data_IF_185556137069
#
_entry.id   IF_185556137069
#
_cell.length_a   1.000
_cell.length_b   1.000
_cell.length_c   1.000
_cell.angle_alpha   90.00
_cell.angle_beta   90.00
_cell.angle_gamma   90.00
#
_symmetry.space_group_name_H-M   'P 1'
#
loop_
_entity.id
_entity.type
_entity.pdbx_description
1 polymer ?
#
# COMPACT_ATOMS: atom_id res chain seq x y z
N UNK A 1 -20.63 -8.34 -6.05
CA UNK A 1 -20.62 -6.85 -5.43
C UNK A 1 -19.24 -7.07 -5.49
N UNK A 2 -18.18 -6.28 -6.20
CA UNK A 2 -17.36 -6.22 -6.47
C UNK A 2 -16.58 -4.66 -5.24
N UNK A 3 -15.79 -5.43 -4.84
CA UNK A 3 -15.04 -4.39 -3.90
C UNK A 3 -14.00 -3.22 -4.37
N UNK A 4 -13.63 -3.36 -5.97
CA UNK A 4 -13.19 -2.52 -6.46
C UNK A 4 -14.13 -1.21 -6.98
N UNK A 5 -14.85 -1.56 -6.95
CA UNK A 5 -15.75 -0.80 -7.70
C UNK A 5 -16.52 0.08 -6.55
N UNK A 6 -17.06 -0.78 -5.39
CA UNK A 6 -17.46 -0.09 -4.04
C UNK A 6 -16.43 1.02 -3.45
N UNK A 7 -14.77 0.85 -3.49
CA UNK A 7 -14.05 1.66 -3.27
C UNK A 7 -13.92 2.95 -4.18
N UNK A 8 -14.16 2.96 -5.05
CA UNK A 8 -14.32 3.93 -6.10
C UNK A 8 -15.85 4.58 -5.69
N UNK A 9 -16.96 4.14 -5.65
CA UNK A 9 -17.95 4.34 -4.96
C UNK A 9 -17.89 5.53 -3.82
N UNK A 10 -17.60 4.56 -2.84
CA UNK A 10 -17.31 4.75 -1.07
C UNK A 10 -16.50 6.55 -1.56
N UNK A 11 -14.69 5.94 -2.29
CA UNK A 11 -14.18 7.98 -2.42
C UNK A 11 -14.69 8.42 -2.83
N UNK A 12 -15.87 8.48 -3.58
CA UNK A 12 -16.55 9.80 -4.77
C UNK A 12 -17.37 10.32 -3.37
N UNK A 13 -18.16 9.36 -2.80
CA UNK A 13 -18.59 9.64 -2.25
C UNK A 13 -18.47 10.54 -0.36
N UNK A 14 -16.95 10.84 -0.60
CA UNK A 14 -15.94 11.36 0.70
C UNK A 14 -15.81 10.71 1.86
N UNK A 15 -15.89 9.26 1.61
CA UNK A 15 -15.47 8.32 2.93
C UNK A 15 -14.56 8.31 3.10
N UNK A 16 -14.03 7.96 4.27
CA UNK A 16 -12.18 8.33 4.31
C UNK A 16 -11.82 6.96 4.16
N UNK A 17 -10.46 6.66 3.50
CA UNK A 17 -9.74 5.53 3.39
C UNK A 17 -9.75 4.88 4.25
N UNK A 18 -9.17 4.87 5.75
CA UNK A 18 -9.57 3.97 6.86
C UNK A 18 -10.79 3.37 7.02
N UNK A 19 -11.81 4.32 7.07
CA UNK A 19 -13.27 3.61 7.14
C UNK A 19 -13.40 2.58 5.84
N UNK A 20 -13.18 2.99 4.35
CA UNK A 20 -13.22 2.33 3.20
C UNK A 20 -12.66 0.68 3.19
N UNK A 21 -11.44 1.03 4.15
CA UNK A 21 -11.01 -0.53 3.91
C UNK A 21 -11.44 -1.47 5.40
N UNK A 22 -12.63 -0.76 6.57
CA UNK A 22 -13.37 -1.25 7.10
C UNK A 22 -14.57 -1.81 6.50
N UNK A 23 -15.40 -1.22 6.14
CA UNK A 23 -16.37 -1.19 5.71
C UNK A 23 -16.18 -2.48 4.38
N UNK A 24 -15.11 -2.80 3.43
CA UNK A 24 -15.12 -3.51 2.38
C UNK A 24 -13.94 -4.38 3.03
N UNK A 25 -13.70 -4.62 4.42
CA UNK A 25 -12.91 -5.63 5.22
C UNK A 25 -11.71 -5.93 4.51
N UNK A 26 -11.02 -5.14 3.88
CA UNK A 26 -9.58 -5.47 3.55
C UNK A 26 -8.53 -4.60 4.52
N UNK A 27 -7.34 -4.98 4.05
CA UNK A 27 -6.50 -4.07 5.17
C UNK A 27 -5.81 -2.97 4.59
N UNK A 28 -5.82 -2.35 5.67
CA UNK A 28 -5.22 -0.38 5.00
C UNK A 28 -4.35 -0.27 4.54
N UNK A 29 -3.02 -1.09 3.72
CA UNK A 29 -2.06 -1.27 3.01
C UNK A 29 -2.77 -1.32 1.23
N UNK A 30 -3.74 -2.61 1.47
CA UNK A 30 -4.18 -2.30 0.40
C UNK A 30 -5.16 -1.88 -0.64
N UNK A 31 -6.12 -1.11 0.51
CA UNK A 31 -6.69 -0.05 0.35
C UNK A 31 -5.89 0.83 -0.11
N UNK A 32 -4.72 1.19 0.47
CA UNK A 32 -3.92 2.26 -0.05
C UNK A 32 -3.03 2.20 -1.75
N UNK A 33 -2.87 0.64 -1.54
CA UNK A 33 -2.44 -0.07 -3.25
C UNK A 33 -3.67 0.56 -4.10
N UNK A 34 -4.50 -0.26 -3.94
CA UNK A 34 -5.97 0.38 -4.67
C UNK A 34 -5.98 1.67 -5.09
N UNK A 35 -6.03 2.56 -4.37
CA UNK A 35 -6.51 3.85 -4.24
C UNK A 35 -5.37 4.42 -5.13
N UNK A 36 -4.04 4.20 -4.71
CA UNK A 36 -2.90 4.82 -5.95
C UNK A 36 -2.73 4.50 -7.17
N UNK A 37 -3.43 3.35 -7.52
CA UNK A 37 -3.77 2.75 -8.24
C UNK A 37 -4.78 3.89 -9.06
N UNK A 38 -6.05 3.29 -8.97
CA UNK A 38 -7.16 4.11 -9.38
C UNK A 38 -7.04 6.16 -9.45
N UNK A 39 -6.09 6.05 -8.48
CA UNK A 39 -5.71 7.79 -8.61
C UNK A 39 -5.07 7.83 -9.60
N UNK A 40 -4.10 7.25 -9.82
CA UNK A 40 -3.12 7.46 -11.16
C UNK A 40 -3.95 7.35 -12.83
N UNK A 41 -4.99 6.39 -12.40
CA UNK A 41 -5.57 6.11 -13.71
C UNK A 41 -6.58 7.01 -13.99
N UNK A 42 -6.90 8.47 -12.81
CA UNK A 42 -7.50 9.18 -12.94
C UNK A 42 -9.54 8.91 -12.62
N UNK A 43 -9.44 7.47 -12.52
CA UNK A 43 -10.84 7.11 -11.95
C UNK A 43 -11.61 7.65 -10.93
N UNK A 44 -11.12 8.45 -9.55
CA UNK A 44 -11.73 8.26 -8.65
C UNK A 44 -12.39 9.29 -8.80
N UNK A 45 -12.21 10.53 -9.84
CA UNK A 45 -13.19 11.42 -9.92
C UNK A 45 -14.15 11.04 -10.65
N UNK A 46 -15.52 12.32 -10.49
CA UNK A 46 -16.45 12.39 -11.16
C UNK A 46 -17.88 11.45 -10.26
N UNK A 47 -18.59 11.58 -10.74
CA UNK A 47 -20.31 11.35 -9.28
C UNK A 47 -20.16 9.97 -9.53
N UNK A 48 -20.34 9.25 -7.91
CA UNK A 48 -20.47 8.16 -7.31
C UNK A 48 -21.52 7.11 -8.21
N UNK A 49 -22.35 7.31 -9.15
CA UNK A 49 -23.17 6.75 -10.13
C UNK A 49 -22.88 5.90 -11.31
N UNK A 50 -21.67 6.83 -11.57
CA UNK A 50 -21.06 6.08 -12.82
C UNK A 50 -19.53 5.42 -12.79
N UNK A 51 -19.74 4.39 -11.97
CA UNK A 51 -18.74 3.50 -11.87
C UNK A 51 -18.12 3.29 -12.90
N UNK A 52 -16.57 3.11 -13.49
CA UNK A 52 -16.31 2.18 -14.65
C UNK A 52 -16.30 0.99 -14.54
N UNK A 53 -16.28 0.09 -15.07
CA UNK A 53 -16.66 -1.35 -15.53
C UNK A 53 -15.29 -2.09 -14.45
N UNK A 54 -15.50 -3.01 -14.44
CA UNK A 54 -14.82 -3.74 -13.49
C UNK A 54 -13.55 -4.11 -13.92
N UNK A 55 -13.50 -4.49 -15.20
CA UNK A 55 -12.35 -5.28 -15.99
C UNK A 55 -11.17 -3.90 -16.20
N UNK A 56 -11.82 -2.96 -16.53
CA UNK A 56 -11.16 -1.28 -16.13
C UNK A 56 -10.58 -1.50 -14.92
N UNK A 57 -11.11 -1.22 -14.51
CA UNK A 57 -10.85 -0.82 -12.52
C UNK A 57 -9.43 -2.24 -12.34
N UNK A 58 -9.32 -3.50 -12.89
CA UNK A 58 -8.11 -4.46 -12.54
C UNK A 58 -6.76 -3.83 -13.40
N UNK A 59 -7.43 -3.60 -14.63
CA UNK A 59 -6.38 -3.48 -15.84
C UNK A 59 -5.69 -1.94 -15.10
N UNK A 60 -6.22 -1.09 -14.15
CA UNK A 60 -5.22 -0.06 -13.35
C UNK A 60 -4.01 -0.37 -12.77
N UNK A 61 -5.32 -1.77 -11.90
CA UNK A 61 -4.40 -1.87 -10.46
C UNK A 61 -3.08 -2.86 -11.10
N UNK A 62 -3.31 -4.10 -11.99
CA UNK A 62 -2.54 -4.70 -12.86
C UNK A 62 -1.40 -3.81 -13.18
N UNK A 63 -1.47 -2.75 -13.93
CA UNK A 63 -0.69 -1.89 -14.39
C UNK A 63 0.54 -1.00 -13.54
N UNK A 64 -0.16 -0.60 -11.73
CA UNK A 64 0.51 -0.80 -11.09
C UNK A 64 1.30 -1.66 -10.41
N UNK A 65 0.39 -2.62 -9.66
CA UNK A 65 1.70 -3.92 -9.48
C UNK A 65 2.80 -4.17 -10.49
N UNK A 66 3.04 -4.27 -11.39
CA UNK A 66 3.95 -3.96 -12.38
C UNK A 66 5.14 -2.89 -12.27
N UNK A 67 4.87 -1.96 -11.67
CA UNK A 67 5.92 -0.78 -11.38
C UNK A 67 6.10 -0.27 -9.96
N UNK A 68 4.83 -1.41 -8.80
CA UNK A 68 5.00 -1.16 -7.98
C UNK A 68 5.62 -2.31 -6.90
N UNK A 69 6.16 -3.43 -7.67
CA UNK A 69 6.94 -4.51 -7.54
C UNK A 69 7.98 -4.82 -6.33
N UNK A 70 8.25 -3.65 -6.19
CA UNK A 70 9.69 -3.61 -5.28
C UNK A 70 9.42 -2.85 -4.00
N UNK A 71 8.15 -2.21 -3.76
CA UNK A 71 8.03 -1.40 -2.36
C UNK A 71 6.48 -1.70 -1.57
N UNK A 72 5.89 -2.79 -2.00
CA UNK A 72 5.01 -2.76 -1.08
C UNK A 72 4.81 -3.29 0.39
N UNK A 73 6.15 -4.84 0.62
CA UNK A 73 5.97 -6.05 0.99
C UNK A 73 6.17 -5.54 2.22
N UNK A 74 7.10 -4.84 2.79
CA UNK A 74 7.76 -4.06 3.80
C UNK A 74 8.31 -3.11 4.89
N UNK A 75 6.97 -2.73 5.25
CA UNK A 75 7.12 -1.52 6.54
C UNK A 75 7.38 -2.61 7.89
N UNK A 76 7.35 -3.93 8.23
CA UNK A 76 7.57 -4.58 9.32
C UNK A 76 8.94 -5.50 9.16
N UNK A 77 9.23 -5.97 7.66
CA UNK A 77 10.01 -6.56 7.79
C UNK A 77 11.57 -5.55 7.64
N UNK A 78 11.37 -4.31 7.06
CA UNK A 78 12.00 -3.68 7.13
C UNK A 78 12.61 -3.05 8.45
N UNK A 79 11.54 -2.96 9.56
CA UNK A 79 12.59 -2.85 10.96
C UNK A 79 13.11 -3.74 11.25
N UNK A 80 12.82 -4.99 11.04
CA UNK A 80 13.55 -6.54 11.73
C UNK A 80 14.93 -6.55 10.89
N UNK A 81 14.83 -6.29 9.86
CA UNK A 81 15.96 -6.31 8.81
C UNK A 81 16.78 -5.22 9.00
N UNK A 82 16.27 -3.87 9.21
CA UNK A 82 17.09 -3.27 9.38
C UNK A 82 17.88 -3.28 10.74
N UNK A 83 17.17 -3.88 11.56
CA UNK A 83 17.56 -4.07 12.99
C UNK A 83 18.73 -5.02 13.57
N UNK A 84 18.71 -6.43 12.01
CA UNK A 84 19.56 -6.96 11.85
C UNK A 84 21.06 -6.75 11.01
N UNK A 85 20.63 -5.93 10.13
CA UNK A 85 21.47 -4.77 9.21
C UNK A 85 22.73 -3.57 10.61
N UNK A 86 22.06 -3.24 11.68
CA UNK A 86 22.67 -2.53 12.38
C UNK A 86 23.18 -3.26 13.28
N UNK A 87 22.61 -4.42 13.83
CA UNK A 87 23.45 -5.25 14.19
C UNK A 87 25.14 -6.03 13.76
N UNK A 88 24.75 -6.00 12.52
CA UNK A 88 25.81 -6.34 11.47
C UNK A 88 26.86 -5.08 11.22
N UNK A 89 26.63 -3.93 11.29
CA UNK A 89 27.62 -3.03 11.13
C UNK A 89 29.21 -2.72 11.73
N UNK A 90 30.33 -2.56 11.19
CA UNK A 90 31.22 -2.48 11.40
C UNK A 90 31.30 -1.44 12.36
N UNK A 91 30.65 -0.56 12.77
CA UNK A 91 30.08 0.39 14.27
C UNK A 91 30.00 -0.51 15.21
N UNK A 92 28.93 -1.14 15.55
CA UNK A 92 28.40 -2.10 16.35
C UNK A 92 30.24 -3.36 16.96
N UNK A 93 30.49 -3.51 15.97
CA UNK A 93 32.05 -4.31 16.16
C UNK A 93 32.87 -3.71 16.71
N UNK A 94 33.34 -2.74 16.65
CA UNK A 94 34.39 -1.62 16.91
C UNK A 94 33.70 -1.02 18.55
N UNK A 95 32.41 -1.22 18.72
CA UNK A 95 32.16 -0.67 20.18
C UNK A 95 31.86 -2.27 20.88
N UNK A 96 32.59 -3.37 20.41
CA UNK A 96 32.16 -4.45 21.42
C UNK A 96 33.89 -4.53 21.89
N UNK A 97 35.04 -4.14 20.62
CA UNK A 97 35.99 -4.51 20.81
C UNK A 97 36.92 -3.64 21.74
N UNK A 98 36.11 -2.26 22.00
CA UNK A 98 36.57 -1.31 23.20
C UNK A 98 36.55 -1.79 24.54
N UNK A 99 35.19 -2.87 24.54
CA UNK A 99 35.18 -3.10 26.55
C UNK A 99 36.21 -3.91 26.71
N UNK A 100 36.69 -4.86 25.73
CA UNK A 100 37.36 -6.69 26.01
C UNK A 100 39.02 -5.81 25.88
N UNK A 101 39.34 -4.43 26.68
CA UNK A 101 40.72 -3.95 26.67
C UNK A 101 40.72 -3.38 27.92
#
# INVERSE_FOLDING_TARGET
>A
MDRLRELVRLHRMGTGAREVARLLGMGPNTERAYRAALVAGGVLEGPADEVPELDALKALVLLREVVDGDRGRDERAGCREGMLQAARSPAASRMLARHAA
#
